data_IF_255862240187
#
_entry.id   IF_255862240187
#
_cell.length_a   1.000
_cell.length_b   1.000
_cell.length_c   1.000
_cell.angle_alpha   90.00
_cell.angle_beta   90.00
_cell.angle_gamma   90.00
#
_symmetry.space_group_name_H-M   'P 1'
#
loop_
_entity.id
_entity.type
_entity.pdbx_description
1 polymer ?
#
# COMPACT_ATOMS: atom_id res chain seq x y z
N UNK A 1 -0.98 28.99 6.26
CA UNK A 1 -1.89 28.85 6.41
C UNK A 1 -1.97 27.03 6.03
N UNK A 2 -1.68 26.62 5.25
CA UNK A 2 -2.06 25.36 4.70
C UNK A 2 -0.62 24.83 5.21
N UNK A 3 0.22 25.05 5.66
CA UNK A 3 1.92 23.77 6.02
C UNK A 3 1.57 22.78 6.94
N UNK A 4 0.08 22.87 7.62
CA UNK A 4 -0.34 22.21 8.88
C UNK A 4 -1.20 20.54 8.06
N UNK A 5 -1.32 20.67 6.85
CA UNK A 5 -2.13 19.71 5.92
C UNK A 5 -0.99 19.41 5.32
N UNK A 6 -0.46 19.52 4.86
CA UNK A 6 0.74 19.05 3.99
C UNK A 6 1.53 17.77 4.24
N UNK A 7 1.23 16.43 3.64
CA UNK A 7 2.11 15.45 3.59
C UNK A 7 3.25 15.27 3.91
N UNK A 8 4.44 16.35 3.57
CA UNK A 8 5.40 16.57 3.63
C UNK A 8 6.30 16.05 3.73
N UNK A 9 6.83 14.43 3.61
CA UNK A 9 8.46 14.10 4.11
C UNK A 9 9.44 14.28 3.00
N UNK A 10 9.80 15.20 3.73
CA UNK A 10 11.63 15.77 3.37
C UNK A 10 12.88 15.42 3.62
N UNK A 11 13.60 15.17 2.41
CA UNK A 11 15.27 14.61 3.07
C UNK A 11 15.97 16.08 3.45
N UNK A 12 15.98 15.88 4.54
CA UNK A 12 17.00 17.09 5.29
C UNK A 12 18.52 16.21 5.53
N UNK A 13 19.62 16.97 5.56
CA UNK A 13 21.16 16.52 5.74
C UNK A 13 21.29 17.41 7.05
N UNK A 14 21.95 15.81 8.04
CA UNK A 14 22.36 16.84 9.13
C UNK A 14 23.41 16.34 9.28
N UNK A 15 24.54 16.90 9.85
CA UNK A 15 26.03 17.33 10.24
C UNK A 15 26.06 16.27 11.53
N UNK A 16 26.23 15.17 12.03
CA UNK A 16 26.13 13.98 13.00
C UNK A 16 27.26 14.29 14.12
N UNK A 17 28.20 14.75 13.45
CA UNK A 17 29.66 15.36 14.36
C UNK A 17 29.00 16.65 15.45
N UNK A 18 28.69 17.59 14.74
CA UNK A 18 27.95 18.70 15.25
C UNK A 18 26.58 18.46 15.69
N UNK A 19 26.00 17.85 15.37
CA UNK A 19 24.55 17.95 15.80
C UNK A 19 23.72 19.15 15.30
N UNK A 20 23.93 19.66 13.84
CA UNK A 20 23.65 20.24 13.72
C UNK A 20 22.69 19.74 12.25
N UNK A 21 21.49 20.23 12.02
CA UNK A 21 20.49 20.32 10.89
C UNK A 21 21.12 20.79 9.70
N UNK A 22 21.58 20.52 9.18
CA UNK A 22 22.33 21.01 7.73
C UNK A 22 21.12 21.92 6.33
N UNK A 23 20.52 21.28 5.90
CA UNK A 23 19.40 21.64 5.07
C UNK A 23 18.07 20.58 4.70
N UNK A 24 17.37 21.51 4.36
CA UNK A 24 16.57 20.80 4.26
C UNK A 24 16.44 20.63 2.60
N UNK A 25 16.93 19.55 1.12
CA UNK A 25 17.04 19.85 0.33
C UNK A 25 15.69 19.25 -0.78
N UNK A 26 14.77 19.16 0.13
CA UNK A 26 13.49 18.86 -0.97
C UNK A 26 11.86 19.75 -0.37
N UNK A 27 12.41 20.76 0.19
CA UNK A 27 11.15 21.67 0.72
C UNK A 27 9.79 21.68 -0.89
N UNK A 28 8.68 21.21 -0.19
CA UNK A 28 7.60 21.49 -1.32
C UNK A 28 7.69 20.35 -1.94
N UNK A 29 8.68 19.30 -1.89
CA UNK A 29 8.33 17.95 -2.58
C UNK A 29 7.69 17.45 -1.66
N UNK A 30 6.62 16.41 -2.12
CA UNK A 30 5.91 15.14 -2.05
C UNK A 30 5.93 14.08 -1.30
N UNK A 31 5.73 13.86 -0.11
CA UNK A 31 6.42 12.33 0.34
C UNK A 31 8.15 11.63 -0.16
N UNK A 32 9.00 12.58 0.02
CA UNK A 32 10.04 11.38 -0.18
C UNK A 32 10.54 10.47 0.57
N UNK A 33 10.92 9.17 0.16
CA UNK A 33 11.31 8.28 0.21
C UNK A 33 12.71 7.59 0.04
N UNK A 34 12.80 6.55 0.49
CA UNK A 34 13.92 6.01 0.61
C UNK A 34 15.01 6.52 0.09
N UNK A 35 16.16 7.46 0.64
CA UNK A 35 17.22 8.21 0.50
C UNK A 35 18.34 7.45 0.66
N UNK A 36 19.17 7.36 -0.27
CA UNK A 36 20.32 6.85 -0.84
C UNK A 36 21.60 7.56 -1.27
N UNK A 37 22.65 7.52 -0.82
CA UNK A 37 23.51 8.69 -1.51
C UNK A 37 24.27 7.96 -2.34
N UNK A 38 24.71 8.61 -3.45
CA UNK A 38 25.43 8.38 -4.89
C UNK A 38 26.90 8.00 -4.24
N UNK A 39 27.14 6.90 -5.07
CA UNK A 39 28.77 6.34 -4.55
C UNK A 39 29.84 7.88 -4.71
N UNK A 40 29.72 9.14 -5.10
CA UNK A 40 30.75 9.92 -4.89
C UNK A 40 30.23 10.74 -3.53
N UNK A 41 29.51 10.66 -3.25
CA UNK A 41 29.19 11.12 -2.05
C UNK A 41 28.18 12.99 -2.18
N UNK A 42 28.14 13.59 -3.43
CA UNK A 42 27.54 14.77 -4.05
C UNK A 42 26.32 14.33 -4.53
N UNK A 43 25.42 13.60 -4.25
CA UNK A 43 24.08 13.90 -4.51
C UNK A 43 23.33 13.14 -3.79
N UNK A 44 22.16 12.39 -3.63
CA UNK A 44 20.97 12.10 -2.98
C UNK A 44 20.14 11.44 -4.09
N UNK A 45 19.51 9.72 -4.02
CA UNK A 45 18.65 9.59 -4.75
C UNK A 45 17.55 9.41 -3.71
N UNK A 46 15.96 9.34 -4.53
CA UNK A 46 15.15 9.29 -3.56
C UNK A 46 13.77 9.00 -4.52
N UNK A 47 12.92 8.24 -4.01
CA UNK A 47 11.71 8.51 -4.23
C UNK A 47 10.55 8.88 -4.37
N UNK A 48 9.84 9.22 -4.93
CA UNK A 48 8.57 10.59 -4.71
C UNK A 48 7.55 9.48 -5.77
N UNK A 49 6.18 9.58 -4.89
CA UNK A 49 5.06 9.40 -5.68
C UNK A 49 4.51 10.27 -6.81
N UNK A 50 4.32 9.91 -7.72
CA UNK A 50 3.47 11.02 -8.86
C UNK A 50 1.78 11.00 -8.22
N UNK A 51 1.01 12.00 -8.93
CA UNK A 51 -0.35 12.10 -8.67
C UNK A 51 -1.28 11.13 -8.77
N UNK A 52 -0.43 10.41 -9.96
CA UNK A 52 -1.34 8.59 -10.38
C UNK A 52 -0.76 7.56 -9.57
N UNK A 53 -0.07 8.25 -8.45
CA UNK A 53 0.21 7.23 -7.56
C UNK A 53 1.54 5.80 -7.93
N UNK A 54 2.14 6.18 -9.18
CA UNK A 54 3.03 6.08 -9.82
C UNK A 54 4.57 6.46 -9.12
N UNK A 55 6.03 5.33 -8.82
CA UNK A 55 6.64 5.96 -8.29
C UNK A 55 7.50 6.96 -9.15
N UNK A 56 8.14 7.23 -8.68
CA UNK A 56 9.28 8.13 -9.60
C UNK A 56 10.81 8.11 -9.25
N UNK A 57 11.67 7.82 -9.85
CA UNK A 57 13.44 8.48 -9.20
C UNK A 57 13.77 9.28 -9.25
N UNK A 58 14.19 9.87 -8.63
CA UNK A 58 14.66 11.00 -8.49
C UNK A 58 16.22 11.36 -7.79
N UNK A 59 16.95 12.20 -8.33
CA UNK A 59 18.33 13.01 -8.10
C UNK A 59 18.33 14.02 -7.48
N UNK A 60 19.10 14.42 -6.31
CA UNK A 60 19.27 15.96 -5.63
C UNK A 60 20.50 16.09 -5.56
N UNK A 61 21.49 17.28 -6.06
CA UNK A 61 22.98 17.52 -5.55
C UNK A 61 22.64 17.48 -4.20
N UNK A 62 23.55 17.72 -3.39
CA UNK A 62 23.44 17.62 -1.62
C UNK A 62 23.71 19.10 -1.80
N UNK A 63 24.38 20.07 -2.31
CA UNK A 63 24.43 21.30 -1.89
C UNK A 63 22.78 22.11 -2.45
N UNK A 64 21.40 21.36 -2.78
CA UNK A 64 20.38 22.05 -3.12
C UNK A 64 20.41 22.05 -4.31
N UNK A 65 19.20 22.52 -4.88
CA UNK A 65 18.79 22.62 -6.19
C UNK A 65 17.36 22.22 -6.70
N UNK A 66 17.14 21.89 -7.51
CA UNK A 66 16.08 21.59 -7.79
C UNK A 66 16.33 20.01 -7.97
N UNK A 67 15.04 18.77 -7.75
CA UNK A 67 14.82 17.29 -8.47
C UNK A 67 14.77 16.59 -9.69
N UNK A 68 16.06 16.11 -10.19
CA UNK A 68 15.71 15.64 -11.51
C UNK A 68 15.09 14.34 -11.81
N UNK A 69 14.29 13.83 -12.73
CA UNK A 69 13.86 12.33 -12.92
C UNK A 69 14.80 11.88 -13.05
N UNK A 70 15.17 10.67 -12.76
CA UNK A 70 15.65 9.30 -13.80
C UNK A 70 15.23 8.37 -14.30
N UNK A 71 15.03 8.33 -15.52
CA UNK A 71 14.49 6.91 -16.47
C UNK A 71 15.00 6.02 -16.27
N UNK A 72 14.64 4.97 -16.09
CA UNK A 72 14.91 3.76 -16.06
C UNK A 72 15.24 3.65 -17.23
N UNK A 73 16.26 2.86 -18.12
CA UNK A 73 16.95 3.03 -18.76
C UNK A 73 16.79 1.67 -19.67
N UNK A 74 17.26 0.57 -18.52
CA UNK A 74 17.44 -1.16 -18.71
C UNK A 74 17.98 -1.37 -17.72
N UNK A 75 16.38 -2.68 -17.34
CA UNK A 75 16.45 -3.63 -16.19
C UNK A 75 17.76 -4.53 -16.85
N UNK A 76 18.84 -5.10 -15.75
CA UNK A 76 19.34 -6.35 -16.14
C UNK A 76 19.36 -7.44 -15.00
N UNK A 77 18.63 -8.36 -15.26
CA UNK A 77 18.55 -9.56 -14.17
C UNK A 77 19.96 -10.29 -14.18
N UNK A 78 20.38 -10.83 -13.04
CA UNK A 78 20.84 -11.95 -12.98
C UNK A 78 20.72 -13.32 -13.43
N UNK A 79 19.39 -13.33 -13.44
CA UNK A 79 18.59 -14.77 -13.90
C UNK A 79 18.37 -14.83 -15.18
N UNK A 80 18.26 -15.31 -15.72
CA UNK A 80 16.90 -15.81 -17.13
C UNK A 80 15.47 -16.09 -16.13
N UNK A 81 14.88 -15.01 -17.28
CA UNK A 81 13.52 -15.23 -16.66
C UNK A 81 12.33 -15.42 -17.76
N UNK A 82 11.73 -16.27 -17.03
CA UNK A 82 10.60 -16.62 -17.77
C UNK A 82 8.81 -15.75 -17.56
N UNK A 83 7.70 -15.78 -18.16
CA UNK A 83 6.41 -15.67 -17.82
C UNK A 83 5.63 -17.05 -17.40
N UNK A 84 4.90 -16.08 -15.84
CA UNK A 84 4.17 -17.50 -15.54
C UNK A 84 2.84 -17.16 -15.50
N UNK A 85 1.43 -18.02 -15.53
CA UNK A 85 0.29 -17.69 -15.38
C UNK A 85 0.35 -18.27 -14.62
N UNK A 86 -0.50 -17.20 -13.36
CA UNK A 86 -0.68 -18.23 -11.90
C UNK A 86 -2.75 -17.79 -12.21
N UNK A 87 -3.23 -18.98 -11.64
CA UNK A 87 -4.83 -19.21 -11.54
C UNK A 87 -4.64 -19.43 -10.04
N UNK A 88 -6.06 -18.53 -9.62
CA UNK A 88 -6.29 -18.75 -7.84
C UNK A 88 -8.20 -18.97 -8.30
N UNK A 89 -8.60 -20.11 -7.77
CA UNK A 89 -9.60 -20.88 -8.04
C UNK A 89 -10.37 -21.36 -6.23
N UNK A 90 -11.93 -20.96 -6.63
CA UNK A 90 -12.33 -21.14 -5.15
C UNK A 90 -13.68 -21.95 -5.91
N UNK A 91 -14.02 -23.26 -5.22
CA UNK A 91 -15.31 -24.06 -5.55
C UNK A 91 -14.98 -24.33 -7.34
N UNK A 92 -14.11 -24.24 -7.96
CA UNK A 92 -14.02 -24.69 -9.60
C UNK A 92 -14.15 -23.27 -10.21
N UNK A 93 -14.35 -22.19 -9.63
CA UNK A 93 -14.52 -20.79 -10.02
C UNK A 93 -12.71 -20.10 -9.68
N UNK A 94 -12.61 -19.05 -10.77
CA UNK A 94 -11.75 -18.10 -10.49
C UNK A 94 -12.39 -17.18 -9.35
N UNK A 95 -11.44 -16.84 -8.57
CA UNK A 95 -11.46 -16.05 -7.66
C UNK A 95 -10.21 -14.76 -7.06
N UNK A 96 -10.52 -13.80 -6.89
CA UNK A 96 -9.68 -12.93 -6.88
C UNK A 96 -8.90 -13.48 -5.47
N UNK A 97 -7.28 -12.65 -4.89
CA UNK A 97 -6.68 -13.25 -4.07
C UNK A 97 -5.08 -12.52 -3.93
N UNK A 98 -5.24 -12.69 -2.73
CA UNK A 98 -3.66 -12.24 -1.99
C UNK A 98 -2.54 -12.73 -2.79
N UNK A 99 -1.41 -12.81 -3.64
CA UNK A 99 -0.54 -13.71 -4.03
C UNK A 99 0.73 -12.84 -3.48
N UNK A 100 1.79 -13.83 -2.59
CA UNK A 100 2.99 -13.68 -2.15
C UNK A 100 3.74 -14.58 -2.89
N UNK A 101 5.26 -14.23 -3.93
CA UNK A 101 5.40 -15.18 -4.72
C UNK A 101 7.37 -15.09 -3.86
N UNK A 102 7.70 -15.66 -3.51
CA UNK A 102 9.74 -15.88 -3.30
C UNK A 102 10.35 -16.89 -4.20
N UNK A 103 11.49 -16.34 -4.72
CA UNK A 103 12.41 -17.18 -5.38
C UNK A 103 13.01 -17.95 -4.41
N UNK A 104 13.98 -18.82 -4.82
CA UNK A 104 14.27 -19.74 -4.26
C UNK A 104 15.58 -19.47 -3.24
N UNK A 105 15.90 -18.25 -3.34
CA UNK A 105 16.76 -17.50 -1.80
C UNK A 105 15.20 -16.97 -0.87
N UNK A 106 14.57 -17.04 -0.84
CA UNK A 106 13.23 -16.33 -0.24
C UNK A 106 13.55 -15.18 -0.39
N UNK A 107 13.61 -14.23 -1.26
CA UNK A 107 13.38 -13.04 -2.00
C UNK A 107 12.02 -12.80 -2.71
N UNK A 108 11.10 -11.44 -2.01
CA UNK A 108 10.16 -11.81 -2.99
C UNK A 108 9.98 -11.19 -4.44
N UNK A 109 8.91 -11.72 -5.23
CA UNK A 109 9.11 -11.11 -6.80
C UNK A 109 7.89 -10.17 -6.57
N UNK A 110 7.91 -9.09 -7.35
CA UNK A 110 7.07 -8.26 -7.12
C UNK A 110 6.36 -8.39 -8.25
N UNK A 111 5.14 -7.70 -8.35
CA UNK A 111 4.14 -7.46 -9.69
C UNK A 111 4.54 -5.91 -10.35
N UNK A 112 5.48 -6.14 -11.02
CA UNK A 112 5.72 -4.50 -11.99
C UNK A 112 4.54 -3.86 -12.55
N UNK A 113 3.58 -4.44 -13.23
CA UNK A 113 2.13 -3.82 -13.08
C UNK A 113 0.64 -3.50 -12.04
N UNK A 114 1.61 -3.39 -10.90
CA UNK A 114 0.60 -3.13 -9.75
C UNK A 114 0.94 -2.69 -8.92
N UNK A 115 0.67 -2.13 -7.33
CA UNK A 115 0.96 -1.81 -6.10
C UNK A 115 1.06 -3.07 -5.43
N UNK A 116 2.42 -3.04 -4.59
CA UNK A 116 3.16 -4.06 -4.13
C UNK A 116 3.29 -3.78 -2.47
N UNK A 117 2.29 -4.59 -1.66
CA UNK A 117 2.03 -4.31 -0.09
C UNK A 117 3.08 -5.40 0.52
N UNK A 118 3.26 -4.52 2.14
CA UNK A 118 4.51 -5.40 2.50
C UNK A 118 3.64 -5.54 4.13
N UNK A 119 3.47 -6.63 4.40
CA UNK A 119 3.33 -7.17 5.78
C UNK A 119 4.12 -7.19 6.59
N UNK A 120 3.97 -6.22 7.75
CA UNK A 120 5.02 -5.87 8.64
C UNK A 120 5.13 -6.79 9.71
N UNK A 121 3.85 -7.48 9.46
CA UNK A 121 3.71 -9.16 11.07
C UNK A 121 4.45 -9.89 10.45
N UNK A 122 4.62 -10.41 9.47
CA UNK A 122 5.37 -11.26 8.91
C UNK A 122 6.21 -11.39 8.20
N UNK A 123 6.60 -10.28 7.51
CA UNK A 123 7.69 -10.07 6.83
C UNK A 123 7.38 -10.44 5.36
N UNK A 124 6.57 -10.67 5.10
CA UNK A 124 6.20 -10.56 3.29
C UNK A 124 5.43 -9.73 2.46
N UNK A 125 5.89 -9.26 1.53
CA UNK A 125 6.12 -8.86 0.62
C UNK A 125 4.22 -9.52 -0.35
N UNK A 126 3.46 -8.83 -0.79
CA UNK A 126 2.59 -9.29 -1.58
C UNK A 126 1.36 -8.14 -2.63
N UNK A 127 1.15 -8.85 -3.33
CA UNK A 127 0.01 -8.22 -4.29
C UNK A 127 -1.52 -8.91 -4.70
N UNK A 128 -2.17 -7.69 -5.21
CA UNK A 128 -3.55 -8.63 -5.50
C UNK A 128 -3.56 -9.24 -7.09
N UNK A 129 -4.57 -10.21 -7.07
CA UNK A 129 -4.67 -10.44 -8.07
C UNK A 129 -6.14 -11.06 -8.86
N UNK A 130 -6.87 -10.61 -9.83
CA UNK A 130 -8.16 -11.01 -10.08
C UNK A 130 -8.42 -12.29 -10.81
N UNK A 131 -7.57 -13.29 -9.91
CA UNK A 131 -7.85 -14.65 -9.88
C UNK A 131 -6.85 -15.09 -11.22
N UNK A 132 -6.21 -14.53 -11.89
CA UNK A 132 -5.47 -14.90 -13.07
C UNK A 132 -4.14 -13.27 -13.13
N UNK A 133 -3.30 -13.85 -13.17
CA UNK A 133 -2.40 -12.92 -13.43
C UNK A 133 -0.98 -13.95 -14.07
N UNK A 134 -0.39 -12.98 -15.00
CA UNK A 134 0.89 -13.53 -15.95
C UNK A 134 2.19 -12.82 -15.43
N UNK A 135 3.10 -13.12 -15.18
CA UNK A 135 4.33 -12.57 -14.25
C UNK A 135 5.69 -12.73 -14.71
N UNK A 136 6.84 -12.27 -14.67
CA UNK A 136 7.59 -12.82 -15.31
C UNK A 136 8.66 -12.99 -13.52
N UNK A 137 9.21 -13.72 -13.71
CA UNK A 137 9.97 -14.62 -13.03
C UNK A 137 11.21 -14.87 -13.36
N UNK A 138 12.12 -15.23 -12.58
CA UNK A 138 13.18 -16.11 -12.59
C UNK A 138 13.32 -17.65 -12.88
N UNK A 139 14.20 -18.04 -13.65
CA UNK A 139 13.74 -19.42 -14.45
C UNK A 139 14.72 -20.35 -12.92
N UNK A 140 13.55 -20.81 -11.86
CA UNK A 140 14.39 -21.62 -10.84
C UNK A 140 12.70 -22.10 -10.29
N UNK A 141 13.20 -23.02 -9.15
CA UNK A 141 12.22 -22.62 -8.66
C UNK A 141 11.33 -21.64 -7.68
N UNK A 142 9.90 -21.39 -7.75
CA UNK A 142 9.56 -20.56 -6.98
C UNK A 142 8.35 -20.85 -5.57
N UNK A 143 8.23 -20.09 -4.77
CA UNK A 143 7.09 -20.35 -3.91
C UNK A 143 6.01 -19.27 -3.74
N UNK A 144 4.79 -19.82 -4.03
CA UNK A 144 3.88 -19.04 -4.41
C UNK A 144 2.81 -19.13 -2.71
N UNK A 145 2.20 -18.04 -2.16
CA UNK A 145 1.22 -17.92 -1.13
C UNK A 145 -0.11 -17.50 -1.58
N UNK A 146 -0.61 -18.01 -1.69
CA UNK A 146 -2.42 -17.44 -2.20
C UNK A 146 -3.19 -17.42 -0.77
N UNK A 147 -4.29 -16.45 -0.88
CA UNK A 147 -5.07 -16.80 0.47
C UNK A 147 -6.05 -15.24 -0.53
N UNK A 148 -7.74 -15.54 -0.19
CA UNK A 148 -8.75 -14.95 -0.56
C UNK A 148 -9.71 -14.55 0.63
N UNK A 149 -9.33 -13.83 1.55
CA UNK A 149 -10.23 -13.30 2.91
C UNK A 149 -10.14 -14.28 3.98
N UNK A 150 -10.40 -13.80 5.23
CA UNK A 150 -10.45 -14.69 6.17
C UNK A 150 -11.48 -16.16 6.45
N UNK A 151 -12.40 -16.05 5.59
CA UNK A 151 -13.11 -17.15 5.67
C UNK A 151 -12.72 -18.82 4.75
N UNK A 152 -11.11 -17.79 4.05
CA UNK A 152 -10.70 -18.87 2.86
C UNK A 152 -9.42 -19.73 3.39
N UNK A 153 -9.01 -21.00 3.63
CA UNK A 153 -7.63 -21.31 3.76
C UNK A 153 -6.25 -20.68 2.92
N UNK A 154 -5.06 -20.20 3.24
CA UNK A 154 -4.21 -20.06 2.27
C UNK A 154 -3.38 -21.35 1.65
N UNK A 155 -3.28 -20.86 0.73
CA UNK A 155 -2.32 -22.39 -0.24
C UNK A 155 -1.58 -21.89 -0.31
N UNK A 156 -0.07 -23.04 -0.41
CA UNK A 156 0.96 -22.55 -1.10
C UNK A 156 1.35 -23.71 -1.77
N UNK A 157 1.95 -23.45 -3.18
CA UNK A 157 2.31 -23.86 -4.55
C UNK A 157 3.66 -23.86 -4.38
N UNK A 158 4.43 -24.60 -4.80
CA UNK A 158 5.90 -24.56 -5.52
C UNK A 158 5.61 -24.91 -6.87
N UNK A 159 6.64 -24.02 -7.77
CA UNK A 159 6.86 -24.12 -8.93
C UNK A 159 7.89 -24.24 -9.83
N UNK A 160 8.12 -25.32 -10.14
CA UNK A 160 9.64 -25.15 -10.99
C UNK A 160 9.37 -24.20 -12.60
N UNK A 161 10.05 -23.00 -12.66
CA UNK A 161 9.50 -22.38 -14.02
C UNK A 161 10.62 -22.49 -14.91
N UNK A 162 11.36 -23.50 -15.06
CA UNK A 162 12.21 -24.06 -16.30
C UNK A 162 11.41 -25.15 -16.84
N UNK A 163 10.72 -26.01 -16.06
CA UNK A 163 10.08 -26.93 -17.16
C UNK A 163 8.21 -26.21 -16.82
N UNK A 164 7.87 -25.70 -16.23
CA UNK A 164 6.07 -25.34 -15.99
C UNK A 164 6.14 -23.65 -16.08
N UNK A 165 4.71 -23.43 -17.59
CA UNK A 165 4.84 -21.88 -17.10
C UNK A 165 3.25 -21.87 -16.72
N UNK A 166 2.70 -23.01 -16.36
CA UNK A 166 1.17 -22.40 -15.59
C UNK A 166 0.80 -22.95 -14.19
N UNK A 167 0.37 -22.53 -13.63
CA UNK A 167 -0.08 -22.82 -12.18
C UNK A 167 -1.56 -22.89 -12.18
N UNK A 168 -2.20 -23.55 -11.24
CA UNK A 168 -3.45 -23.12 -10.66
C UNK A 168 -3.59 -24.02 -9.26
N UNK A 169 -4.02 -22.60 -8.31
CA UNK A 169 -4.23 -22.77 -6.85
C UNK A 169 -5.60 -22.74 -6.71
N UNK A 170 -5.70 -24.25 -6.05
CA UNK A 170 -7.42 -24.22 -5.52
C UNK A 170 -7.28 -24.05 -4.17
N UNK A 171 -8.35 -22.60 -3.64
CA UNK A 171 -8.42 -22.01 -2.00
C UNK A 171 -9.55 -22.86 -1.61
N UNK A 172 -10.01 -23.17 -0.71
CA UNK A 172 -10.56 -23.88 0.35
C UNK A 172 -11.31 -22.97 1.06
N UNK A 173 -12.39 -22.80 0.88
CA UNK A 173 -13.73 -22.37 1.77
C UNK A 173 -13.78 -23.21 3.06
N UNK A 174 -13.61 -22.38 4.41
CA UNK A 174 -14.05 -22.88 5.52
C UNK A 174 -15.73 -22.62 5.58
N UNK A 175 -15.81 -21.32 5.67
CA UNK A 175 -17.23 -20.57 6.04
C UNK A 175 -17.60 -19.80 4.69
N UNK A 176 -19.01 -19.31 4.26
CA UNK A 176 -19.27 -18.51 3.60
C UNK A 176 -20.16 -17.46 4.16
N UNK A 177 -19.75 -16.32 4.45
CA UNK A 177 -20.90 -15.55 5.09
C UNK A 177 -22.04 -15.11 4.30
N UNK A 178 -21.64 -15.19 2.86
CA UNK A 178 -23.14 -14.77 1.56
C UNK A 178 -24.37 -15.74 2.07
N UNK A 179 -23.67 -17.10 2.16
CA UNK A 179 -24.57 -18.26 2.19
C UNK A 179 -25.26 -18.66 3.58
N UNK A 180 -24.34 -18.19 4.93
CA UNK A 180 -25.31 -17.90 5.79
C UNK A 180 -25.69 -15.94 6.39
N UNK A 181 -26.51 -14.98 4.92
CA UNK A 181 -27.00 -13.89 5.09
C UNK A 181 -26.11 -13.27 6.08
N UNK A 182 -24.49 -12.60 5.71
CA UNK A 182 -23.27 -12.06 6.35
C UNK A 182 -23.02 -11.27 5.09
N UNK A 183 -22.88 -9.84 5.77
CA UNK A 183 -21.52 -8.98 5.10
C UNK A 183 -20.02 -8.95 5.52
N UNK A 184 -19.42 -9.18 4.73
CA UNK A 184 -17.93 -8.67 5.13
C UNK A 184 -17.52 -7.22 5.48
N UNK A 185 -17.12 -6.88 6.67
CA UNK A 185 -16.47 -5.73 6.13
C UNK A 185 -15.45 -4.93 6.79
N UNK A 186 -14.36 -4.21 6.56
CA UNK A 186 -13.57 -3.67 7.39
C UNK A 186 -14.03 -2.16 7.52
N UNK A 187 -13.81 -1.73 8.95
CA UNK A 187 -14.60 -0.59 9.24
C UNK A 187 -13.19 0.54 9.81
N UNK A 188 -11.77 -0.27 9.93
CA UNK A 188 -10.51 0.35 10.51
C UNK A 188 -9.41 0.31 9.49
N UNK A 189 -9.74 0.64 8.21
CA UNK A 189 -8.49 0.38 7.09
C UNK A 189 -7.84 2.25 6.57
N UNK A 190 -6.45 2.39 5.88
CA UNK A 190 -6.48 3.63 5.54
C UNK A 190 -6.07 3.25 4.14
N UNK A 191 -6.30 3.72 3.43
CA UNK A 191 -5.85 3.86 2.09
C UNK A 191 -4.23 4.44 1.67
N UNK A 192 -4.17 5.59 2.80
CA UNK A 192 -2.88 5.78 2.91
C UNK A 192 -2.29 6.83 3.98
N UNK A 193 -1.78 5.57 4.99
CA UNK A 193 -1.23 5.97 5.99
C UNK A 193 0.04 5.95 6.19
N UNK A 194 1.01 5.22 6.24
CA UNK A 194 2.60 5.72 6.34
C UNK A 194 3.16 4.63 5.27
N UNK A 195 2.62 4.07 4.59
CA UNK A 195 3.17 2.89 3.74
C UNK A 195 3.96 3.37 2.33
N UNK A 196 4.86 2.42 1.55
CA UNK A 196 6.24 2.90 1.24
C UNK A 196 5.40 3.55 -0.37
N UNK A 197 4.16 3.56 -0.51
CA UNK A 197 3.51 3.84 -1.32
C UNK A 197 2.21 4.44 -1.78
N UNK A 198 1.71 5.75 -2.57
CA UNK A 198 0.27 6.07 -2.59
C UNK A 198 -0.34 5.45 -3.29
N UNK A 199 -1.34 4.88 -2.80
CA UNK A 199 -2.97 3.97 -2.86
C UNK A 199 -3.50 5.32 -3.58
N UNK A 200 -4.58 4.41 -4.73
CA UNK A 200 -5.38 5.05 -5.33
C UNK A 200 -6.77 5.15 -5.60
N UNK A 201 -7.29 5.35 -5.60
CA UNK A 201 -8.77 4.50 -5.57
C UNK A 201 -9.02 3.12 -6.58
N UNK A 202 -8.57 2.84 -7.61
CA UNK A 202 -8.05 2.02 -8.55
C UNK A 202 -7.89 0.79 -7.90
N UNK A 203 -7.29 0.96 -6.96
CA UNK A 203 -6.28 -0.29 -6.46
C UNK A 203 -7.37 -0.86 -5.28
N UNK A 204 -8.38 -0.29 -4.83
CA UNK A 204 -9.38 -0.61 -4.01
C UNK A 204 -10.27 -1.96 -3.94
N UNK A 205 -10.30 -2.04 -5.37
CA UNK A 205 -11.27 -3.18 -5.91
C UNK A 205 -10.35 -4.41 -5.97
N UNK A 206 -9.32 -4.37 -6.44
CA UNK A 206 -8.56 -5.65 -6.44
C UNK A 206 -8.07 -5.74 -5.22
N UNK A 207 -8.29 -4.79 -4.03
CA UNK A 207 -7.69 -5.01 -2.34
C UNK A 207 -9.33 -6.04 -1.99
N UNK A 208 -10.18 -5.11 -1.94
CA UNK A 208 -11.75 -5.61 -1.65
C UNK A 208 -11.86 -7.09 -2.23
N UNK A 209 -11.70 -7.44 -3.38
CA UNK A 209 -11.51 -8.43 -3.57
C UNK A 209 -10.93 -9.62 -3.36
N UNK A 210 -9.91 -9.41 -3.62
CA UNK A 210 -8.60 -10.27 -2.69
C UNK A 210 -9.30 -10.70 -1.23
N UNK A 211 -9.76 -9.77 -0.40
CA UNK A 211 -9.60 -9.99 0.74
C UNK A 211 -11.04 -10.25 1.34
N UNK A 212 -11.65 -10.48 0.15
CA UNK A 212 -13.17 -11.07 0.02
C UNK A 212 -14.37 -9.90 1.05
N UNK A 213 -14.34 -8.40 0.83
CA UNK A 213 -14.86 -7.86 1.63
C UNK A 213 -15.68 -6.79 0.69
N UNK A 214 -17.31 -7.08 0.85
CA UNK A 214 -18.32 -6.95 0.82
C UNK A 214 -18.02 -5.27 1.17
N UNK A 215 -17.86 -4.61 2.13
CA UNK A 215 -17.70 -3.05 2.62
C UNK A 215 -16.64 -2.75 3.16
N UNK A 216 -15.87 -1.77 2.96
CA UNK A 216 -14.64 -1.12 3.60
C UNK A 216 -14.86 0.61 3.31
N UNK A 217 -14.35 0.74 4.91
CA UNK A 217 -14.68 1.79 5.40
C UNK A 217 -12.81 2.63 5.24
N UNK A 218 -12.68 2.88 4.21
CA UNK A 218 -11.13 3.83 4.16
C UNK A 218 -10.93 4.94 4.94
N UNK A 219 -10.25 5.35 6.48
CA UNK A 219 -10.41 6.32 7.16
C UNK A 219 -9.58 7.19 6.98
N UNK A 220 -9.81 8.43 6.52
CA UNK A 220 -8.72 9.45 6.60
C UNK A 220 -8.41 10.40 8.14
N UNK A 221 -7.29 10.20 7.97
CA UNK A 221 -5.98 9.61 8.94
C UNK A 221 -6.20 10.80 9.56
N UNK A 222 -5.10 11.43 10.68
CA UNK A 222 -3.93 12.51 10.91
C UNK A 222 -3.20 11.30 11.76
N UNK A 223 -1.67 12.15 10.98
CA UNK A 223 -0.86 11.58 11.23
C UNK A 223 0.49 12.50 11.77
N UNK A 224 0.81 12.78 13.13
CA UNK A 224 1.58 14.31 13.55
C UNK A 224 0.66 15.45 12.93
N UNK A 225 1.21 16.35 11.81
CA UNK A 225 0.42 17.58 11.40
C UNK A 225 -0.25 17.12 10.14
N UNK A 226 -0.33 16.03 9.78
CA UNK A 226 -0.96 15.24 8.58
C UNK A 226 -1.80 14.72 8.45
N UNK A 227 -2.92 15.27 7.28
CA UNK A 227 -4.38 14.85 6.97
C UNK A 227 -4.59 13.81 5.47
N UNK A 228 -4.49 12.36 5.76
CA UNK A 228 -4.08 11.91 4.81
C UNK A 228 -5.60 11.81 4.54
N UNK A 229 -5.58 11.46 2.94
CA UNK A 229 -7.24 10.91 2.19
C UNK A 229 -8.18 12.06 2.21
N UNK A 230 -8.31 13.41 2.46
CA UNK A 230 -9.22 14.35 2.78
C UNK A 230 -9.49 14.43 1.49
N UNK A 231 -9.27 14.46 0.52
CA UNK A 231 -10.25 14.65 -0.79
C UNK A 231 -11.12 13.89 -1.21
N UNK A 232 -11.39 12.27 0.01
CA UNK A 232 -12.12 11.57 -0.52
C UNK A 232 -12.84 11.72 0.74
N UNK A 233 -13.33 12.50 0.95
CA UNK A 233 -14.30 13.59 2.35
C UNK A 233 -15.62 13.15 2.10
N UNK A 234 -16.22 12.58 2.21
CA UNK A 234 -17.60 12.08 2.01
C UNK A 234 -18.55 10.99 1.20
N UNK A 235 -17.49 10.54 0.58
CA UNK A 235 -17.66 9.59 -0.82
C UNK A 235 -18.10 8.38 -0.55
N UNK A 236 -19.08 8.36 -1.43
CA UNK A 236 -19.39 6.67 -1.30
C UNK A 236 -19.30 6.18 -2.45
N UNK A 237 -18.58 5.14 -2.81
CA UNK A 237 -18.08 4.29 -4.20
C UNK A 237 -19.16 2.98 -4.01
N UNK A 238 -19.88 2.50 -5.07
CA UNK A 238 -20.08 1.24 -5.72
C UNK A 238 -19.26 0.74 -7.07
N UNK A 239 -18.59 -0.33 -6.21
CA UNK A 239 -18.07 -0.75 -7.99
C UNK A 239 -18.78 -1.55 -8.07
N UNK A 240 -18.14 -1.71 -9.46
CA UNK A 240 -18.97 -2.91 -10.51
C UNK A 240 -19.41 -4.26 -10.15
N UNK A 241 -18.50 -5.01 -8.77
CA UNK A 241 -18.22 -6.01 -8.46
C UNK A 241 -19.36 -5.74 -7.29
N UNK A 242 -20.18 -4.69 -6.93
CA UNK A 242 -21.50 -4.62 -6.04
C UNK A 242 -20.74 -4.24 -4.38
N UNK A 243 -19.86 -4.02 -4.40
CA UNK A 243 -18.76 -4.19 -3.34
C UNK A 243 -19.17 -2.46 -3.10
N UNK A 244 -19.35 -2.13 -1.86
CA UNK A 244 -19.40 -0.79 -0.90
C UNK A 244 -18.01 -0.06 -0.66
N UNK A 245 -17.68 1.29 -0.95
CA UNK A 245 -16.56 2.16 -0.25
C UNK A 245 -17.12 3.43 0.24
N UNK A 246 -17.56 3.11 1.49
CA UNK A 246 -17.57 4.69 2.24
C UNK A 246 -16.54 4.95 2.95
N UNK A 247 -15.82 5.90 2.53
CA UNK A 247 -14.73 7.06 3.35
C UNK A 247 -15.70 7.71 4.54
N UNK A 248 -14.60 7.32 5.44
CA UNK A 248 -14.69 7.54 7.16
C UNK A 248 -13.45 9.07 7.79
N UNK A 249 -13.41 9.13 8.71
CA UNK A 249 -12.77 9.87 9.67
C UNK A 249 -12.19 9.18 10.52
N UNK A 250 -10.90 8.61 10.64
CA UNK A 250 -10.13 8.62 12.47
C UNK A 250 -9.61 9.83 12.82
N UNK A 251 -10.25 9.77 14.50
CA UNK A 251 -10.41 11.20 15.10
C UNK A 251 -9.39 10.54 16.14
N UNK A 252 -7.77 10.34 16.02
CA UNK A 252 -6.87 9.61 16.48
C UNK A 252 -6.50 10.47 18.22
N UNK A 253 -6.53 10.11 19.34
CA UNK A 253 -6.09 10.55 20.07
C UNK A 253 -5.20 9.74 21.30
N UNK A 254 -3.77 9.73 21.72
CA UNK A 254 -3.26 8.98 22.31
C UNK A 254 -3.77 8.41 23.64
N UNK A 255 -4.26 9.30 24.31
CA UNK A 255 -4.75 9.41 25.22
C UNK A 255 -5.95 8.54 26.06
N UNK A 256 -6.80 9.12 25.22
CA UNK A 256 -8.56 8.38 24.70
C UNK A 256 -8.89 7.59 23.68
N UNK A 257 -7.39 6.82 23.01
CA UNK A 257 -7.76 5.90 22.06
C UNK A 257 -8.08 6.62 20.93
N UNK A 258 -8.74 5.52 19.43
CA UNK A 258 -9.00 6.22 18.63
C UNK A 258 -10.41 5.86 18.38
N UNK A 259 -11.01 6.57 17.51
CA UNK A 259 -12.20 6.43 17.20
C UNK A 259 -12.55 6.31 15.58
N UNK A 260 -13.02 5.84 14.98
CA UNK A 260 -13.79 6.08 13.53
C UNK A 260 -15.19 6.48 13.61
N UNK A 261 -15.18 7.26 12.55
CA UNK A 261 -16.31 8.23 11.99
C UNK A 261 -16.89 7.51 10.73
N UNK A 262 -17.99 6.30 10.92
CA UNK A 262 -18.23 6.09 9.37
C UNK A 262 -19.10 7.60 9.05
N UNK A 263 -18.88 7.63 7.73
CA UNK A 263 -20.60 8.64 7.08
C UNK A 263 -20.15 10.17 7.50
N UNK A 264 -19.04 10.91 7.98
CA UNK A 264 -19.44 11.84 9.01
C UNK A 264 -19.78 12.92 7.49
N UNK A 265 -20.92 13.65 7.43
CA UNK A 265 -21.06 15.12 6.48
C UNK A 265 -20.30 15.77 6.37
N UNK A 266 -19.27 16.22 7.41
CA UNK A 266 -17.93 16.81 7.14
C UNK A 266 -16.80 15.89 8.08
N UNK A 267 -15.62 16.27 7.71
CA UNK A 267 -14.60 16.29 8.63
C UNK A 267 -14.49 17.26 9.74
N UNK A 268 -14.53 16.30 11.09
CA UNK A 268 -13.80 16.97 11.97
C UNK A 268 -12.95 17.65 12.12
N UNK A 269 -12.71 19.01 12.33
CA UNK A 269 -11.72 19.66 12.31
C UNK A 269 -11.34 21.39 13.14
N UNK A 270 -10.19 21.31 14.40
CA UNK A 270 -8.87 20.21 13.80
C UNK A 270 -9.00 19.63 15.17
N UNK A 271 -8.40 18.34 14.33
CA UNK A 271 -7.95 16.88 15.28
C UNK A 271 -6.79 17.12 15.35
N UNK A 272 -6.15 16.73 16.74
CA UNK A 272 -4.96 16.83 17.18
C UNK A 272 -4.69 15.51 17.55
N UNK A 273 -3.30 15.03 17.06
CA UNK A 273 -2.12 14.19 17.64
C UNK A 273 -1.83 14.98 18.89
N UNK A 274 -1.76 13.78 20.07
CA UNK A 274 -1.36 14.23 21.62
C UNK A 274 -2.05 14.47 22.94
N UNK A 275 -1.42 14.01 23.92
CA UNK A 275 -2.47 13.82 25.74
C UNK A 275 -2.91 15.15 25.45
N UNK A 276 -4.10 15.41 25.96
CA UNK A 276 -4.66 16.44 26.62
C UNK A 276 -5.51 17.10 25.75
N UNK A 277 -5.68 16.70 24.34
CA UNK A 277 -6.54 17.34 23.69
C UNK A 277 -8.18 16.53 23.92
N UNK A 278 -8.98 17.56 24.29
CA UNK A 278 -10.16 17.09 24.13
C UNK A 278 -11.09 16.14 23.07
N UNK A 279 -10.63 15.77 21.78
CA UNK A 279 -10.68 15.89 20.39
C UNK A 279 -12.33 14.95 20.48
N UNK A 280 -12.42 14.26 21.37
CA UNK A 280 -13.81 13.21 21.27
C UNK A 280 -14.84 13.69 21.53
N UNK A 281 -15.21 15.19 22.36
CA UNK A 281 -15.54 15.09 23.18
C UNK A 281 -16.94 16.61 22.21
N UNK A 282 -14.97 17.31 21.41
CA UNK A 282 -15.76 18.17 19.67
C UNK A 282 -16.08 17.14 19.10
N UNK A 283 -15.65 16.07 18.74
CA UNK A 283 -16.09 15.53 17.39
C UNK A 283 -17.50 14.82 17.57
N UNK A 284 -17.97 14.60 18.51
CA UNK A 284 -19.26 14.61 18.67
C UNK A 284 -20.43 15.84 18.91
N UNK A 285 -20.07 16.92 18.27
CA UNK A 285 -20.87 18.00 17.65
C UNK A 285 -21.02 18.22 16.17
#
# INVERSE_FOLDING_TARGET
YNRAINDDLNLITADLKKMELYSNLTPGQFYVQDPSWSHNGKSIYFTEPTVTGDWQLKIIPIDGGSPKNLDVKKWIWKKDRTSVSIKTKKGGNKVASRLSILDSNGHPILNPNGPNYFDSQNGHYYFYSNGEISIDVPREKISILASAGLTTLSSKSELDTNSTKDTEINLTEVWSPEKNGYKSADFHLHLNYDGPFRGVLEHIEPLLEGENLDIATPQAANLHSRLMDREFKNQTLQLPSGRLIKFAQEIRSHFHGHIGSVGPSEFYYPWYWGPGYPALIDGNK
#
